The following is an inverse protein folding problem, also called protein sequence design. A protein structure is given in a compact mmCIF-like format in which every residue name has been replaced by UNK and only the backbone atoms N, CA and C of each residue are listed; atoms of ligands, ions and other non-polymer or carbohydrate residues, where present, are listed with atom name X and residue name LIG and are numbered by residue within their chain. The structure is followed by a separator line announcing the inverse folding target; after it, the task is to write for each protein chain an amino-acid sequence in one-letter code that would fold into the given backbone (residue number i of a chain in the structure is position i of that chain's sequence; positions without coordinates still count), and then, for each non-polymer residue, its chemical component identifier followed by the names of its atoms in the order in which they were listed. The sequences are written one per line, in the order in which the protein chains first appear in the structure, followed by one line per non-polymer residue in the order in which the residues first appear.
data_IF_734242536597
#
_entry.id   IF_734242536597
#
_cell.length_a   1.000
_cell.length_b   1.000
_cell.length_c   1.000
_cell.angle_alpha   90.00
_cell.angle_beta   90.00
_cell.angle_gamma   90.00
#
_symmetry.space_group_name_H-M   'P 1'
#
loop_
_entity.id
_entity.type
_entity.pdbx_description
1 polymer ?
#
# COMPACT_ATOMS: atom_id res chain seq x y z
N UNK A 1 31.02 47.19 -30.52
CA UNK A 1 30.08 46.94 -31.28
C UNK A 1 30.58 45.29 -31.93
N UNK A 2 31.70 44.92 -32.09
CA UNK A 2 32.38 43.56 -32.61
C UNK A 2 31.90 42.77 -31.65
N UNK A 3 32.51 42.61 -30.41
CA UNK A 3 32.23 41.59 -29.06
C UNK A 3 30.54 41.20 -29.22
N UNK A 4 29.78 41.53 -29.57
CA UNK A 4 28.01 41.33 -29.28
C UNK A 4 27.90 40.87 -30.04
N UNK A 5 28.44 40.87 -31.51
CA UNK A 5 28.32 40.18 -32.78
C UNK A 5 29.02 38.65 -32.68
N UNK A 6 30.16 38.71 -32.16
CA UNK A 6 31.17 37.68 -31.86
C UNK A 6 30.21 36.48 -31.22
N UNK A 7 29.28 36.80 -29.83
CA UNK A 7 28.97 36.03 -28.99
C UNK A 7 28.11 36.06 -29.75
N UNK A 8 26.76 36.79 -30.55
CA UNK A 8 25.89 36.23 -31.07
C UNK A 8 26.16 35.02 -32.02
N UNK A 9 27.49 34.85 -33.06
CA UNK A 9 27.51 33.91 -34.01
C UNK A 9 27.83 32.84 -32.96
N UNK A 10 28.61 32.60 -31.75
CA UNK A 10 29.01 31.76 -31.03
C UNK A 10 27.68 31.03 -30.10
N UNK A 11 26.65 31.51 -30.12
CA UNK A 11 25.20 31.29 -29.92
C UNK A 11 24.50 30.36 -31.06
N UNK A 12 25.23 31.17 -32.04
CA UNK A 12 24.10 30.17 -33.43
C UNK A 12 25.42 28.60 -33.40
N UNK A 13 26.36 28.60 -33.86
CA UNK A 13 27.10 27.97 -33.42
C UNK A 13 27.02 26.60 -32.87
N UNK A 14 26.57 27.35 -31.31
CA UNK A 14 26.73 26.17 -30.22
C UNK A 14 24.96 25.77 -30.19
N UNK A 15 24.21 26.47 -30.79
CA UNK A 15 22.55 26.00 -31.22
C UNK A 15 22.75 24.63 -31.88
N UNK A 16 23.77 24.79 -33.52
CA UNK A 16 23.41 24.13 -34.64
C UNK A 16 24.20 23.11 -33.88
N UNK A 17 25.13 22.76 -33.13
CA UNK A 17 25.97 21.79 -32.79
C UNK A 17 25.12 20.72 -32.10
N UNK A 18 24.39 21.48 -31.32
CA UNK A 18 23.55 21.18 -30.48
C UNK A 18 22.26 19.84 -30.81
N UNK A 19 21.66 20.33 -32.03
CA UNK A 19 20.29 20.26 -32.73
C UNK A 19 21.32 19.14 -33.91
N UNK A 20 22.51 19.10 -34.25
CA UNK A 20 23.48 18.05 -34.88
C UNK A 20 23.90 16.52 -33.79
N UNK A 21 24.08 16.67 -32.73
CA UNK A 21 24.30 16.10 -31.54
C UNK A 21 22.80 14.99 -31.47
N UNK A 22 21.49 15.59 -31.50
CA UNK A 22 20.58 15.54 -31.17
C UNK A 22 19.80 14.77 -32.58
N UNK A 23 20.35 14.88 -33.80
CA UNK A 23 19.53 14.54 -34.88
C UNK A 23 20.89 12.98 -34.98
N UNK A 24 22.01 13.00 -35.19
CA UNK A 24 22.68 12.11 -35.00
C UNK A 24 22.73 10.82 -33.62
N UNK A 25 22.05 11.17 -32.87
CA UNK A 25 21.66 10.16 -31.69
C UNK A 25 20.55 9.43 -32.04
N UNK A 26 19.05 9.93 -32.82
CA UNK A 26 18.22 9.80 -33.33
C UNK A 26 18.48 8.23 -34.12
N UNK A 27 19.29 9.16 -34.88
CA UNK A 27 19.79 8.11 -35.98
C UNK A 27 20.73 7.18 -35.84
N UNK A 28 21.50 6.73 -34.69
CA UNK A 28 22.58 5.96 -34.13
C UNK A 28 21.58 5.13 -33.33
N UNK A 29 20.87 5.07 -32.84
CA UNK A 29 19.75 3.89 -32.33
C UNK A 29 19.79 2.96 -33.08
N UNK A 30 20.29 1.35 -32.94
CA UNK A 30 20.26 0.47 -34.20
C UNK A 30 18.41 0.15 -33.55
N UNK A 31 17.87 0.31 -34.73
CA UNK A 31 16.22 -0.59 -34.24
C UNK A 31 16.34 -2.16 -34.29
N UNK A 32 17.43 -2.61 -33.81
CA UNK A 32 17.16 -4.14 -33.48
C UNK A 32 16.16 -4.45 -32.90
N UNK A 33 14.77 -4.67 -33.82
CA UNK A 33 14.44 -6.01 -33.45
C UNK A 33 15.18 -7.36 -33.08
N UNK A 34 14.70 -7.81 -31.90
CA UNK A 34 15.62 -9.06 -31.72
C UNK A 34 15.17 -10.14 -32.50
N UNK A 35 15.96 -10.71 -33.71
CA UNK A 35 15.43 -11.82 -34.36
C UNK A 35 16.16 -13.35 -34.16
N UNK A 36 15.57 -14.10 -33.62
CA UNK A 36 16.02 -15.07 -32.99
C UNK A 36 15.97 -16.03 -34.37
N UNK A 37 17.26 -16.26 -34.57
CA UNK A 37 17.42 -17.15 -35.88
C UNK A 37 17.65 -18.51 -35.40
N UNK A 38 16.88 -19.22 -35.56
CA UNK A 38 17.34 -20.97 -34.88
C UNK A 38 17.85 -21.50 -36.03
N UNK A 39 19.05 -21.81 -35.63
CA UNK A 39 20.09 -22.79 -36.68
C UNK A 39 19.49 -23.93 -36.05
N UNK A 40 18.58 -24.60 -37.15
CA UNK A 40 17.98 -26.16 -37.31
C UNK A 40 19.24 -27.13 -37.31
N UNK A 41 19.89 -27.66 -36.63
CA UNK A 41 21.32 -28.31 -37.38
C UNK A 41 20.11 -29.66 -38.01
N UNK A 42 20.01 -30.33 -38.89
CA UNK A 42 19.55 -31.22 -39.92
C UNK A 42 19.68 -32.85 -38.64
N UNK A 43 18.38 -32.95 -37.84
CA UNK A 43 18.01 -33.89 -37.06
C UNK A 43 17.53 -34.93 -38.02
N UNK A 44 18.07 -36.09 -38.74
CA UNK A 44 16.74 -37.21 -38.89
C UNK A 44 15.56 -37.33 -38.32
N UNK A 45 14.88 -36.66 -39.24
CA UNK A 45 13.71 -37.49 -38.58
C UNK A 45 13.03 -38.72 -38.63
N UNK A 46 13.19 -39.33 -37.33
CA UNK A 46 12.59 -40.74 -37.46
C UNK A 46 11.01 -40.42 -36.51
N UNK A 47 10.30 -41.17 -37.40
CA UNK A 47 8.65 -40.70 -37.21
C UNK A 47 8.25 -41.36 -36.10
N UNK A 48 8.29 -40.79 -34.62
CA UNK A 48 8.17 -40.65 -33.22
C UNK A 48 6.44 -41.09 -33.76
N UNK A 49 5.86 -41.69 -33.93
CA UNK A 49 4.12 -41.70 -34.42
C UNK A 49 3.61 -41.71 -32.86
N UNK A 50 3.97 -42.11 -31.92
CA UNK A 50 3.35 -42.60 -29.98
C UNK A 50 3.32 -41.55 -29.26
N UNK A 51 4.66 -40.37 -29.42
CA UNK A 51 5.01 -39.91 -28.24
C UNK A 51 4.11 -38.21 -28.30
N UNK A 52 3.11 -37.59 -29.00
CA UNK A 52 2.81 -36.61 -28.98
C UNK A 52 1.12 -36.60 -28.53
N UNK A 53 0.63 -38.32 -28.17
CA UNK A 53 -0.77 -38.32 -28.00
C UNK A 53 -1.10 -38.09 -26.40
N UNK A 54 0.32 -38.29 -25.53
CA UNK A 54 0.02 -37.66 -24.12
C UNK A 54 -0.02 -36.22 -24.19
N UNK A 55 0.55 -35.54 -24.63
CA UNK A 55 0.89 -34.36 -25.06
C UNK A 55 -0.51 -33.31 -25.14
N UNK A 56 -1.14 -34.04 -26.64
CA UNK A 56 -2.30 -33.55 -27.04
C UNK A 56 -3.66 -33.90 -26.11
N UNK A 57 -3.56 -34.90 -25.01
CA UNK A 57 -4.47 -35.00 -24.00
C UNK A 57 -4.41 -33.84 -23.32
N UNK A 58 -3.22 -33.24 -22.76
CA UNK A 58 -2.77 -32.10 -21.48
C UNK A 58 -3.46 -30.84 -22.15
N UNK A 59 -3.15 -30.80 -23.74
CA UNK A 59 -3.55 -29.45 -24.31
C UNK A 59 -5.19 -29.34 -24.51
N UNK A 60 -5.83 -30.29 -24.90
CA UNK A 60 -7.31 -30.18 -25.08
C UNK A 60 -7.93 -29.84 -23.56
N UNK A 61 -7.53 -30.86 -22.72
CA UNK A 61 -8.52 -30.97 -21.33
C UNK A 61 -7.69 -29.73 -20.60
N UNK A 62 -8.96 -28.76 -20.64
CA UNK A 62 -8.69 -27.80 -19.57
C UNK A 62 -8.80 -28.02 -18.28
N UNK A 63 -7.25 -27.63 -17.47
CA UNK A 63 -7.23 -28.58 -16.43
C UNK A 63 -7.80 -27.71 -15.40
N UNK A 64 -9.07 -27.40 -14.76
CA UNK A 64 -9.50 -27.27 -13.54
C UNK A 64 -8.70 -27.20 -12.61
N UNK A 65 -7.58 -26.67 -12.67
CA UNK A 65 -6.25 -26.85 -11.22
C UNK A 65 -6.37 -26.41 -10.42
N UNK A 66 -7.44 -26.89 -9.30
CA UNK A 66 -7.85 -26.30 -8.41
C UNK A 66 -6.75 -26.63 -7.39
N UNK A 67 -5.89 -24.99 -7.62
CA UNK A 67 -4.89 -24.79 -5.94
C UNK A 67 -5.38 -25.31 -4.51
N UNK A 68 -5.06 -26.07 -3.96
CA UNK A 68 -5.61 -26.31 -2.64
C UNK A 68 -5.25 -26.00 -1.71
N UNK A 69 -4.37 -24.40 -1.56
CA UNK A 69 -4.05 -24.20 -0.92
C UNK A 69 -4.81 -22.80 -0.31
N UNK A 70 -5.02 -22.85 1.52
CA UNK A 70 -5.78 -21.68 1.37
C UNK A 70 -5.46 -20.14 1.82
N UNK A 71 -5.69 -19.07 0.58
CA UNK A 71 -4.95 -17.73 0.19
C UNK A 71 -6.06 -17.20 1.10
N UNK A 72 -4.97 -16.67 1.87
CA UNK A 72 -6.04 -14.97 2.77
C UNK A 72 -5.26 -13.84 2.48
N UNK A 73 -6.63 -13.07 1.61
CA UNK A 73 -6.02 -11.52 1.32
C UNK A 73 -6.71 -10.63 2.08
N UNK A 74 -5.51 -10.59 2.77
CA UNK A 74 -5.88 -9.33 3.80
C UNK A 74 -5.79 -7.84 2.96
N UNK A 75 -6.87 -6.70 3.17
CA UNK A 75 -6.51 -5.90 2.56
C UNK A 75 -6.56 -4.78 3.41
N UNK A 76 -5.15 -3.77 4.11
CA UNK A 76 -4.81 -3.03 4.80
C UNK A 76 -5.16 -1.83 4.46
N UNK A 77 -6.22 -0.82 4.88
CA UNK A 77 -6.41 0.91 3.96
C UNK A 77 -5.87 1.60 4.71
N UNK A 78 -4.40 2.36 4.28
CA UNK A 78 -3.63 2.76 5.15
C UNK A 78 -3.60 4.69 5.10
N UNK A 79 -3.78 5.41 5.94
CA UNK A 79 -4.53 6.31 6.02
C UNK A 79 -3.34 7.66 4.99
N UNK A 80 -4.00 8.73 4.80
CA UNK A 80 -3.13 9.45 4.05
C UNK A 80 -2.39 10.57 5.07
N UNK A 81 -1.08 10.94 4.59
CA UNK A 81 -0.25 11.89 5.70
C UNK A 81 -0.70 12.66 6.51
N UNK A 82 -2.03 13.51 5.77
CA UNK A 82 -2.44 14.82 6.42
C UNK A 82 -4.01 14.45 6.91
N UNK A 83 -4.17 13.29 6.70
CA UNK A 83 -6.03 13.37 7.06
C UNK A 83 -5.85 12.92 8.59
N UNK A 84 -6.52 13.98 8.99
CA UNK A 84 -7.22 14.46 10.84
C UNK A 84 -7.72 13.59 11.04
N UNK A 85 -7.15 13.17 12.37
CA UNK A 85 -7.32 11.89 13.48
C UNK A 85 -8.54 11.99 13.73
N UNK A 86 -9.63 11.64 13.24
CA UNK A 86 -10.92 11.49 14.10
C UNK A 86 -11.16 10.21 14.91
N UNK A 87 -10.99 10.59 16.44
CA UNK A 87 -10.46 9.18 17.26
C UNK A 87 -12.05 8.48 17.50
N UNK A 88 -12.18 7.39 17.24
CA UNK A 88 -13.24 6.60 16.98
C UNK A 88 -12.83 5.45 18.44
N UNK A 89 -11.86 5.49 19.10
CA UNK A 89 -11.83 5.50 20.61
C UNK A 89 -10.58 6.23 21.62
N UNK A 90 -10.84 6.03 22.79
CA UNK A 90 -10.08 6.18 23.67
C UNK A 90 -10.09 5.12 24.42
N UNK A 91 -8.59 5.25 25.13
CA UNK A 91 -7.86 4.49 26.27
C UNK A 91 -7.41 5.06 26.94
N UNK A 92 -7.99 4.53 28.12
CA UNK A 92 -7.88 4.93 29.60
C UNK A 92 -7.02 3.64 29.99
N UNK A 93 -5.30 4.05 30.88
CA UNK A 93 -5.11 2.92 31.24
C UNK A 93 -4.36 3.21 32.73
N UNK A 94 -4.14 1.96 33.06
CA UNK A 94 -3.47 2.01 34.57
C UNK A 94 -4.60 2.36 35.49
N UNK A 95 -5.76 2.34 35.12
CA UNK A 95 -6.89 2.31 36.29
C UNK A 95 -7.24 1.46 37.69
N UNK A 96 -6.65 2.08 38.47
CA UNK A 96 -6.64 1.22 39.61
C UNK A 96 -8.21 0.88 39.86
N UNK A 97 -8.62 -0.07 41.28
CA UNK A 97 -9.76 -0.73 41.13
C UNK A 97 -11.04 -0.04 41.57
N UNK A 98 -10.75 1.36 42.43
CA UNK A 98 -11.88 2.01 42.46
C UNK A 98 -12.14 3.23 41.17
N UNK A 99 -11.04 3.78 40.18
CA UNK A 99 -11.59 4.47 39.29
C UNK A 99 -12.81 3.62 38.01
N UNK A 100 -11.51 2.50 38.19
CA UNK A 100 -12.09 1.76 37.62
C UNK A 100 -13.63 1.33 37.69
N UNK A 101 -14.16 1.10 39.03
CA UNK A 101 -15.66 0.48 39.18
C UNK A 101 -16.09 2.04 39.15
N UNK A 102 -15.92 3.37 39.19
CA UNK A 102 -16.65 3.97 39.40
C UNK A 102 -16.92 4.67 37.62
N UNK A 103 -15.88 4.64 37.03
CA UNK A 103 -16.23 4.69 34.97
C UNK A 103 -16.99 3.41 34.77
N UNK A 104 -16.95 2.19 35.26
CA UNK A 104 -18.21 1.04 34.77
C UNK A 104 -19.14 1.40 35.22
N UNK A 105 -19.88 1.94 36.23
CA UNK A 105 -20.88 2.39 36.28
C UNK A 105 -21.22 3.41 35.92
N UNK A 106 -20.34 4.38 35.45
CA UNK A 106 -21.34 5.67 34.45
C UNK A 106 -21.16 5.09 33.06
N UNK A 107 -20.02 4.06 32.58
CA UNK A 107 -20.37 3.75 31.20
C UNK A 107 -21.47 2.62 31.04
N UNK A 108 -21.68 2.19 31.68
CA UNK A 108 -22.69 1.15 31.63
C UNK A 108 -24.20 2.00 31.90
N UNK A 109 -24.44 2.90 32.72
CA UNK A 109 -25.58 4.30 33.25
C UNK A 109 -25.56 4.64 31.75
N UNK A 110 -24.96 5.19 31.38
CA UNK A 110 -25.50 6.27 30.19
C UNK A 110 -25.07 5.37 28.82
N UNK A 111 -24.77 3.98 28.67
CA UNK A 111 -24.91 2.92 28.17
C UNK A 111 -23.92 3.04 26.40
N UNK A 112 -23.16 3.44 27.40
CA UNK A 112 -21.30 4.20 25.91
C UNK A 112 -20.58 2.37 26.45
N UNK A 113 -20.30 2.25 24.76
CA UNK A 113 -19.85 1.16 24.99
C UNK A 113 -18.27 1.11 25.24
N UNK A 114 -18.08 -0.12 25.27
CA UNK A 114 -16.33 -0.27 26.12
C UNK A 114 -15.81 -1.58 26.31
N UNK A 115 -14.84 -1.90 26.18
CA UNK A 115 -14.42 -3.07 26.85
C UNK A 115 -13.11 -3.01 27.51
N UNK A 116 -13.19 -3.48 28.50
CA UNK A 116 -11.23 -3.15 29.68
C UNK A 116 -10.99 -4.82 29.48
N UNK A 117 -9.14 -4.85 30.03
CA UNK A 117 -8.48 -5.52 29.91
C UNK A 117 -7.93 -5.73 31.29
N UNK A 118 -7.69 -6.65 32.25
CA UNK A 118 -6.64 -6.41 33.05
C UNK A 118 -5.05 -7.08 33.19
N UNK A 119 -4.34 -6.28 33.49
CA UNK A 119 -3.19 -7.09 32.99
C UNK A 119 -2.24 -6.62 34.71
N UNK A 120 -2.17 -8.05 34.85
CA UNK A 120 -1.45 -7.58 36.47
C UNK A 120 -2.47 -7.02 37.85
N UNK A 121 -1.75 -5.98 38.09
CA UNK A 121 -3.10 -4.92 39.23
C UNK A 121 -3.04 -3.60 39.09
N UNK A 122 -2.83 -3.44 37.28
CA UNK A 122 -3.34 -2.79 36.60
C UNK A 122 -4.93 -2.90 35.51
N UNK A 123 -5.82 -1.99 35.26
CA UNK A 123 -6.70 -2.37 34.51
C UNK A 123 -6.87 -1.21 33.74
N UNK A 124 -7.19 -1.47 32.07
CA UNK A 124 -7.24 -0.63 31.03
C UNK A 124 -8.38 -0.95 30.46
N UNK A 125 -9.00 0.62 29.91
CA UNK A 125 -10.47 0.60 29.41
C UNK A 125 -10.48 1.15 28.09
N UNK A 126 -11.03 1.00 27.09
CA UNK A 126 -11.47 1.01 25.64
C UNK A 126 -13.12 1.56 25.47
N UNK A 127 -13.24 3.21 25.57
CA UNK A 127 -14.07 3.65 25.29
C UNK A 127 -14.28 3.87 24.04
N UNK A 128 -15.53 2.70 22.85
CA UNK A 128 -15.86 3.53 21.73
C UNK A 128 -16.28 4.51 21.47
N UNK A 129 -16.04 5.69 20.90
CA UNK A 129 -16.99 6.76 20.64
C UNK A 129 -17.60 6.66 19.49
N UNK A 130 -19.06 7.37 19.77
CA UNK A 130 -20.11 7.34 18.83
C UNK A 130 -19.77 8.80 18.25
N UNK A 131 -20.31 8.41 16.39
CA UNK A 131 -19.92 9.63 15.66
C UNK A 131 -20.93 10.98 16.20
N UNK A 132 -21.95 10.92 17.10
CA UNK A 132 -22.77 11.95 17.77
C UNK A 132 -22.46 12.92 18.00
N UNK A 133 -23.16 13.74 18.67
CA UNK A 133 -22.34 15.05 19.93
C UNK A 133 -22.56 14.28 21.53
N UNK A 134 -22.60 13.32 21.88
CA UNK A 134 -21.92 12.62 22.53
C UNK A 134 -20.32 12.41 22.84
N UNK A 135 -19.29 12.32 21.92
CA UNK A 135 -18.46 12.44 21.30
C UNK A 135 -17.44 13.38 22.52
N UNK A 136 -18.23 14.88 22.26
CA UNK A 136 -17.56 16.08 22.66
C UNK A 136 -17.83 15.62 24.24
N UNK A 137 -18.94 15.53 24.59
CA UNK A 137 -19.49 15.45 26.06
C UNK A 137 -18.61 14.26 26.62
N UNK A 138 -18.13 13.31 26.21
CA UNK A 138 -17.40 11.95 27.20
C UNK A 138 -16.24 13.01 26.83
N UNK A 139 -15.43 13.16 26.07
CA UNK A 139 -14.61 14.10 26.58
C UNK A 139 -14.05 15.19 26.84
N UNK A 140 -15.53 15.92 27.41
CA UNK A 140 -15.10 16.68 28.39
C UNK A 140 -15.31 16.45 29.81
N UNK A 141 -16.17 15.66 29.78
CA UNK A 141 -16.49 14.72 31.06
C UNK A 141 -15.10 14.06 31.75
N UNK A 142 -14.47 13.71 30.66
CA UNK A 142 -13.00 12.47 31.18
C UNK A 142 -11.84 13.70 31.30
N UNK A 143 -11.87 15.30 30.62
CA UNK A 143 -11.09 15.70 30.80
C UNK A 143 -11.62 16.61 32.43
N UNK A 144 -12.84 17.11 33.28
CA UNK A 144 -13.29 17.69 34.18
C UNK A 144 -12.84 16.81 35.31
N UNK A 145 -13.04 15.29 35.34
CA UNK A 145 -12.45 14.42 36.18
C UNK A 145 -11.18 14.17 35.92
N UNK A 146 -10.11 14.39 34.57
CA UNK A 146 -8.80 14.66 35.12
C UNK A 146 -8.53 13.23 34.53
N UNK A 147 -9.18 12.55 34.19
CA UNK A 147 -9.12 11.30 33.52
C UNK A 147 -8.07 11.62 32.53
N UNK A 148 -6.59 10.68 32.52
CA UNK A 148 -6.16 10.54 31.64
C UNK A 148 -6.06 9.56 29.97
N UNK A 149 -6.43 10.32 28.92
CA UNK A 149 -6.60 9.01 27.90
C UNK A 149 -5.71 9.38 26.82
N UNK A 150 -5.74 8.59 26.02
CA UNK A 150 -5.19 8.32 24.14
C UNK A 150 -6.58 8.40 23.71
N UNK A 151 -6.41 9.27 22.60
CA UNK A 151 -6.89 9.12 21.43
C UNK A 151 -6.78 7.89 20.11
N UNK A 152 -7.21 7.24 19.52
CA UNK A 152 -6.81 6.45 18.57
C UNK A 152 -8.22 6.70 17.78
#
# INVERSE_FOLDING_TARGET
MKAKLLFGFLLIVIFALSVYILFFYYTSIPKDTFNINHNESAVEKNKIQGETLWLQSLLTKSQNYSYPATEIKIGVNFRSPNEKINPTKLVIQHLDNYKFFCLNEVLKQEKIEFAYYQTGNSIDIVIFLPNDSRKKQIIEDLKHYEIQYKAQ
#
